data_IF_128856227758
#
_entry.id   IF_128856227758
#
_cell.length_a   1.000
_cell.length_b   1.000
_cell.length_c   1.000
_cell.angle_alpha   90.00
_cell.angle_beta   90.00
_cell.angle_gamma   90.00
#
_symmetry.space_group_name_H-M   'P 1'
#
loop_
_entity.id
_entity.type
_entity.pdbx_description
1 polymer ?
#
# COMPACT_ATOMS: atom_id res chain seq x y z
N UNK A 1 12.79 -23.32 -5.89
CA UNK A 1 14.24 -23.33 -5.79
C UNK A 1 14.46 -22.01 -6.06
N UNK A 2 15.22 -20.83 -5.48
CA UNK A 2 15.52 -20.05 -6.18
C UNK A 2 16.52 -19.46 -6.38
N UNK A 3 16.93 -19.91 -7.88
CA UNK A 3 18.50 -19.55 -8.82
C UNK A 3 19.47 -18.77 -8.37
N UNK A 4 19.19 -18.11 -7.37
CA UNK A 4 20.39 -17.31 -6.69
C UNK A 4 20.01 -16.88 -5.37
N UNK A 5 21.35 -16.70 -4.20
CA UNK A 5 20.83 -15.60 -3.06
C UNK A 5 20.75 -14.79 -3.40
N UNK A 6 19.42 -14.47 -2.62
CA UNK A 6 19.11 -13.23 -2.74
C UNK A 6 19.75 -11.95 -1.70
N UNK A 7 20.23 -11.01 -2.61
CA UNK A 7 20.95 -9.79 -2.12
C UNK A 7 20.06 -8.38 -1.67
N UNK A 8 19.16 -8.68 -2.24
CA UNK A 8 17.79 -7.75 -1.85
C UNK A 8 17.08 -7.89 -1.33
N UNK A 9 16.04 -7.15 -0.59
CA UNK A 9 15.28 -6.81 0.44
C UNK A 9 13.65 -6.48 -0.43
N UNK A 10 12.95 -7.12 -0.41
CA UNK A 10 11.75 -6.75 -0.97
C UNK A 10 10.79 -5.66 -0.38
N UNK A 11 10.57 -4.75 -0.62
CA UNK A 11 9.69 -3.69 -0.03
C UNK A 11 8.28 -3.10 -1.30
N UNK A 12 7.67 -2.31 -0.88
CA UNK A 12 6.40 -1.86 -1.59
C UNK A 12 6.74 -0.26 -0.77
N UNK A 13 6.40 0.48 -1.76
CA UNK A 13 5.85 1.75 -1.41
C UNK A 13 4.24 2.34 -1.75
N UNK A 14 3.87 3.72 -1.17
CA UNK A 14 2.46 4.08 -1.65
C UNK A 14 2.63 5.58 -1.57
N UNK A 15 2.26 5.86 -3.02
CA UNK A 15 2.23 7.35 -3.16
C UNK A 15 0.46 7.92 -3.21
N UNK A 16 0.65 8.98 -2.31
CA UNK A 16 -0.36 9.43 -2.21
C UNK A 16 -0.59 11.06 -2.60
N UNK A 17 -1.73 10.81 -4.07
CA UNK A 17 -1.57 11.91 -4.34
C UNK A 17 -2.91 13.07 -3.91
N UNK A 18 -3.06 14.33 -3.74
CA UNK A 18 -4.14 14.54 -3.82
C UNK A 18 -4.31 16.25 -4.42
N UNK A 19 -5.34 16.63 -4.83
CA UNK A 19 -5.63 17.52 -5.48
C UNK A 19 -5.01 19.13 -4.84
N UNK A 20 -4.51 19.48 -5.44
CA UNK A 20 -3.82 20.88 -4.92
C UNK A 20 -5.63 21.96 -5.40
N UNK A 21 -5.77 22.58 -4.34
CA UNK A 21 -7.19 23.04 -4.38
C UNK A 21 -7.45 24.12 -5.36
N UNK A 22 -5.74 24.69 -5.52
CA UNK A 22 -5.52 25.98 -6.85
C UNK A 22 -5.80 25.02 -8.15
N UNK A 23 -7.11 25.37 -8.88
CA UNK A 23 -7.71 24.95 -10.14
C UNK A 23 -6.62 25.63 -11.25
N UNK A 24 -5.89 26.79 -10.74
CA UNK A 24 -4.48 27.69 -11.96
C UNK A 24 -3.21 26.39 -11.25
N UNK A 25 -3.26 25.79 -12.45
CA UNK A 25 -1.93 25.07 -12.07
C UNK A 25 -0.60 26.45 -11.51
N UNK A 26 -0.56 25.94 -10.05
CA UNK A 26 0.33 26.85 -9.25
C UNK A 26 1.61 27.01 -10.59
N UNK A 27 2.88 27.38 -10.65
CA UNK A 27 3.67 28.21 -10.71
C UNK A 27 4.92 27.48 -11.26
N UNK A 28 4.60 25.96 -10.90
CA UNK A 28 5.33 25.02 -10.94
C UNK A 28 4.65 23.85 -11.52
N UNK A 29 3.43 24.57 -12.66
CA UNK A 29 3.27 23.20 -13.91
C UNK A 29 2.52 21.94 -13.48
N UNK A 30 2.06 21.27 -11.75
CA UNK A 30 1.19 20.67 -11.45
C UNK A 30 0.10 21.11 -10.40
N UNK A 31 -0.69 20.48 -10.33
CA UNK A 31 -2.30 20.74 -9.98
C UNK A 31 -2.63 19.84 -9.00
N UNK A 32 -1.40 18.79 -8.48
CA UNK A 32 -1.89 17.86 -7.24
C UNK A 32 -0.23 18.28 -6.30
N UNK A 33 -0.51 17.99 -4.98
CA UNK A 33 0.62 17.46 -3.77
C UNK A 33 0.66 16.06 -3.81
N UNK A 34 1.61 15.36 -3.25
CA UNK A 34 2.87 14.41 -3.31
C UNK A 34 2.67 13.91 -1.58
N UNK A 35 2.24 13.31 -1.00
CA UNK A 35 2.47 13.00 0.53
C UNK A 35 3.67 12.23 0.45
N UNK A 36 4.96 12.62 1.38
CA UNK A 36 6.16 12.78 1.49
C UNK A 36 6.69 12.90 3.14
N UNK A 37 7.42 11.71 3.35
CA UNK A 37 7.53 12.44 4.79
C UNK A 37 9.08 12.38 5.08
N UNK A 38 9.77 13.14 6.06
CA UNK A 38 11.03 13.08 6.72
C UNK A 38 11.73 12.09 7.47
N UNK A 39 12.27 11.38 6.89
CA UNK A 39 12.78 10.07 7.72
C UNK A 39 13.16 10.48 9.17
N UNK A 40 13.00 10.08 10.53
CA UNK A 40 14.56 10.43 11.55
C UNK A 40 15.47 10.12 11.31
N UNK A 41 16.26 10.53 12.48
CA UNK A 41 17.47 10.48 12.37
C UNK A 41 18.29 9.08 12.54
N UNK A 42 17.19 8.20 13.87
CA UNK A 42 17.51 6.68 13.99
C UNK A 42 17.30 6.01 13.11
N UNK A 43 16.73 5.92 11.79
CA UNK A 43 16.97 4.84 11.01
C UNK A 43 18.01 4.54 10.55
N UNK A 44 18.12 3.56 10.14
CA UNK A 44 19.58 2.67 10.02
C UNK A 44 19.84 2.72 8.52
N UNK A 45 19.14 3.39 7.64
CA UNK A 45 19.37 3.75 6.25
C UNK A 45 18.92 5.43 5.77
N UNK A 46 19.90 5.77 5.48
CA UNK A 46 19.64 7.25 4.92
C UNK A 46 18.54 8.12 5.82
N UNK A 47 19.23 8.39 6.72
CA UNK A 47 18.43 9.55 7.86
C UNK A 47 18.21 10.67 6.96
N UNK A 48 17.92 11.70 6.86
CA UNK A 48 17.10 13.14 6.98
C UNK A 48 16.37 13.17 5.15
N UNK A 49 16.11 12.18 4.99
CA UNK A 49 16.08 12.11 3.45
C UNK A 49 14.29 12.03 3.39
N UNK A 50 13.99 12.68 2.45
CA UNK A 50 12.50 12.91 2.17
C UNK A 50 12.15 11.52 0.74
N UNK A 51 10.55 10.85 1.53
CA UNK A 51 10.29 9.69 0.92
C UNK A 51 9.18 9.79 0.88
N UNK A 52 8.36 8.80 -0.17
CA UNK A 52 6.52 8.14 0.03
C UNK A 52 7.27 6.82 1.13
N UNK A 53 5.97 7.33 1.79
CA UNK A 53 5.22 5.83 2.80
C UNK A 53 5.81 4.39 1.98
N UNK A 54 6.18 3.81 2.75
CA UNK A 54 6.52 2.57 2.43
C UNK A 54 7.82 1.49 3.21
N UNK A 55 7.87 0.47 2.97
CA UNK A 55 9.09 -0.33 3.72
C UNK A 55 9.11 -2.20 3.37
N UNK A 56 9.68 -2.52 3.88
CA UNK A 56 9.78 -4.01 4.14
C UNK A 56 8.61 -4.66 3.64
N UNK A 57 8.50 -5.85 3.23
CA UNK A 57 7.52 -6.86 3.14
C UNK A 57 7.51 -8.09 4.27
N UNK A 58 6.30 -7.46 5.03
CA UNK A 58 6.43 -8.74 6.29
C UNK A 58 6.01 -9.96 5.75
N UNK A 59 6.52 -11.09 6.19
CA UNK A 59 5.52 -12.56 6.29
C UNK A 59 3.92 -12.31 6.23
N UNK A 60 3.50 -10.92 6.66
CA UNK A 60 1.92 -11.05 7.29
C UNK A 60 1.10 -10.49 6.29
N UNK A 61 2.00 -9.68 5.34
CA UNK A 61 1.65 -9.27 3.77
C UNK A 61 1.33 -10.27 3.22
N UNK A 62 1.52 -11.60 3.13
CA UNK A 62 1.31 -12.59 2.32
C UNK A 62 0.46 -13.89 2.85
N UNK A 63 0.42 -13.55 3.35
CA UNK A 63 -0.73 -14.97 4.30
C UNK A 63 -2.17 -15.22 3.80
N UNK A 64 -2.29 -16.39 3.70
CA UNK A 64 -3.60 -16.61 3.05
C UNK A 64 -5.45 -16.18 3.50
N UNK A 65 -5.20 -15.60 4.62
CA UNK A 65 -6.07 -15.32 5.83
C UNK A 65 -6.59 -14.38 4.88
N UNK A 66 -6.07 -13.37 4.31
CA UNK A 66 -6.54 -12.46 3.62
C UNK A 66 -7.84 -12.22 2.51
N UNK A 67 -7.23 -13.88 2.05
CA UNK A 67 -8.36 -14.38 0.89
C UNK A 67 -9.35 -14.65 1.97
N UNK A 68 -9.35 -14.90 2.58
CA UNK A 68 -11.08 -15.31 3.51
C UNK A 68 -11.61 -13.93 3.99
N UNK A 69 -10.76 -12.94 4.19
CA UNK A 69 -11.01 -11.20 5.13
C UNK A 69 -11.70 -10.89 3.46
N UNK A 70 -10.78 -11.09 2.29
CA UNK A 70 -11.22 -10.12 1.26
C UNK A 70 -12.82 -10.92 0.87
N UNK A 71 -13.33 -12.32 0.79
CA UNK A 71 -14.12 -12.85 0.80
C UNK A 71 -15.72 -12.56 1.75
N UNK A 72 -15.37 -12.58 2.84
CA UNK A 72 -16.20 -11.50 3.73
C UNK A 72 -16.68 -10.50 3.44
N UNK A 73 -15.66 -9.28 3.03
CA UNK A 73 -15.95 -8.64 2.38
C UNK A 73 -16.70 -8.28 1.11
N UNK A 74 -16.95 -9.00 0.72
CA UNK A 74 -17.86 -8.99 -0.78
C UNK A 74 -16.80 -9.29 -1.49
N UNK A 75 -15.65 -9.38 -1.63
CA UNK A 75 -14.06 -9.32 -3.01
C UNK A 75 -14.10 -11.01 -2.99
N UNK A 76 -14.99 -11.25 -4.70
CA UNK A 76 -14.72 -12.68 -4.98
C UNK A 76 -12.71 -12.73 -5.78
N UNK A 77 -13.03 -13.74 -5.51
CA UNK A 77 -11.31 -14.66 -6.13
C UNK A 77 -10.97 -14.00 -7.12
N UNK A 78 -12.18 -14.13 -8.27
CA UNK A 78 -12.01 -13.22 -9.90
C UNK A 78 -11.99 -12.10 -9.87
N UNK A 79 -12.37 -11.06 -8.97
CA UNK A 79 -12.24 -10.00 -8.77
C UNK A 79 -11.05 -9.20 -8.47
N UNK A 80 -10.25 -10.28 -7.31
CA UNK A 80 -9.02 -10.40 -7.08
C UNK A 80 -8.13 -10.68 -7.96
N UNK A 81 -8.68 -11.68 -8.89
CA UNK A 81 -7.61 -12.21 -9.74
C UNK A 81 -7.53 -11.24 -11.24
N UNK A 82 -8.81 -10.28 -11.41
CA UNK A 82 -8.58 -8.99 -12.42
C UNK A 82 -7.72 -8.33 -12.02
N UNK A 83 -7.00 -8.06 -10.54
CA UNK A 83 -6.25 -6.85 -10.13
C UNK A 83 -4.49 -7.80 -10.47
N UNK A 84 -4.23 -8.85 -10.90
CA UNK A 84 -3.38 -9.53 -10.93
C UNK A 84 -3.30 -10.05 -12.49
N UNK A 85 -4.21 -9.50 -13.30
CA UNK A 85 -4.10 -10.13 -14.93
C UNK A 85 -3.57 -8.35 -15.39
N UNK A 86 -2.08 -8.52 -15.73
CA UNK A 86 -1.65 -7.95 -16.16
C UNK A 86 -0.94 -8.03 -17.55
N UNK A 87 -0.83 -6.98 -19.34
CA UNK A 87 -0.65 -7.64 -19.98
C UNK A 87 0.84 -7.68 -20.24
N UNK A 88 1.66 -8.47 -20.38
CA UNK A 88 2.98 -8.51 -21.15
C UNK A 88 3.86 -9.00 -19.46
N UNK A 89 5.03 -9.08 -19.63
CA UNK A 89 5.54 -9.92 -18.99
C UNK A 89 6.22 -8.59 -17.33
N UNK A 90 6.09 -9.58 -16.44
CA UNK A 90 6.22 -8.71 -15.20
C UNK A 90 7.97 -8.96 -14.24
N UNK A 91 8.63 -7.92 -13.33
CA UNK A 91 9.53 -7.87 -12.74
C UNK A 91 9.60 -9.81 -11.35
N UNK A 92 10.53 -9.60 -11.25
CA UNK A 92 10.43 -11.55 -10.73
C UNK A 92 10.13 -10.92 -9.07
N UNK A 93 10.06 -9.45 -8.92
CA UNK A 93 9.17 -9.55 -7.09
C UNK A 93 7.86 -9.95 -7.19
N UNK A 94 6.89 -10.12 -8.11
CA UNK A 94 5.97 -10.39 -9.08
C UNK A 94 5.38 -11.93 -8.76
N UNK A 95 6.37 -12.51 -9.00
CA UNK A 95 6.65 -14.42 -9.11
C UNK A 95 6.01 -14.61 -8.02
N UNK A 96 5.41 -15.81 -7.78
CA UNK A 96 5.00 -16.49 -6.19
C UNK A 96 5.80 -17.61 -6.17
N UNK A 97 6.16 -17.66 -5.74
CA UNK A 97 7.50 -19.12 -5.61
C UNK A 97 6.59 -19.85 -4.88
N UNK A 98 5.80 -19.81 -3.79
CA UNK A 98 5.21 -20.49 -2.56
C UNK A 98 3.55 -20.61 -2.95
N UNK A 99 3.37 -21.52 -3.41
CA UNK A 99 1.96 -21.66 -3.89
C UNK A 99 0.85 -21.61 -2.13
N UNK A 100 1.91 -21.53 -0.92
CA UNK A 100 0.89 -21.37 0.29
C UNK A 100 0.91 -19.53 0.83
N UNK A 101 1.30 -18.68 -0.01
CA UNK A 101 1.04 -17.54 0.04
C UNK A 101 0.29 -16.37 -1.07
N UNK A 102 -0.39 -15.67 -0.68
CA UNK A 102 -1.22 -14.34 -1.23
C UNK A 102 -0.26 -14.22 -2.77
N UNK A 103 -1.27 -13.78 -3.89
CA UNK A 103 -0.47 -13.67 -4.98
C UNK A 103 0.41 -12.01 -4.70
N UNK A 104 1.63 -11.95 -5.27
CA UNK A 104 2.65 -11.30 -5.19
C UNK A 104 1.49 -9.67 -5.23
N UNK A 105 1.17 -9.56 -6.31
CA UNK A 105 0.45 -8.33 -6.86
C UNK A 105 -0.69 -7.74 -5.67
N UNK A 106 -1.02 -8.62 -4.69
CA UNK A 106 -2.12 -8.59 -3.98
C UNK A 106 -1.07 -8.15 -2.14
N UNK A 107 -0.15 -8.93 -2.03
CA UNK A 107 0.53 -9.01 -0.92
C UNK A 107 1.54 -7.43 -1.03
N UNK A 108 2.19 -6.96 -2.15
CA UNK A 108 2.60 -5.77 -2.36
C UNK A 108 2.28 -4.61 -1.98
N UNK A 109 0.82 -4.74 -2.41
CA UNK A 109 -0.63 -3.58 -1.97
C UNK A 109 -0.59 -3.56 -0.69
N UNK A 110 -0.70 -4.80 0.28
CA UNK A 110 -0.85 -4.72 1.21
C UNK A 110 0.62 -4.23 2.04
N UNK A 111 1.18 -4.99 2.01
CA UNK A 111 2.89 -4.17 2.63
C UNK A 111 2.92 -2.81 2.18
N UNK A 112 2.22 -2.24 1.27
CA UNK A 112 2.49 -0.11 0.90
C UNK A 112 1.58 0.05 1.97
N UNK A 113 0.40 -0.23 2.18
CA UNK A 113 -0.49 0.20 2.94
C UNK A 113 -0.49 0.06 4.48
N UNK A 114 0.07 -1.24 4.72
CA UNK A 114 0.38 -1.36 6.28
C UNK A 114 1.71 -0.50 6.49
N UNK A 115 2.99 -0.49 5.80
CA UNK A 115 3.73 0.63 5.99
C UNK A 115 3.19 1.90 5.77
N UNK A 116 2.52 2.55 5.25
CA UNK A 116 2.21 4.35 4.86
C UNK A 116 1.20 4.44 6.43
N UNK A 117 0.07 2.92 6.83
CA UNK A 117 -0.27 3.34 7.87
C UNK A 117 0.68 2.92 9.39
N UNK A 118 1.65 2.49 9.14
CA UNK A 118 2.68 2.61 10.62
C UNK A 118 3.62 3.87 10.71
N UNK A 119 3.79 4.45 9.51
CA UNK A 119 4.90 5.33 9.37
C UNK A 119 4.03 6.33 9.46
N UNK A 120 2.54 6.53 8.95
CA UNK A 120 1.97 8.30 8.98
C UNK A 120 0.82 8.12 9.61
N UNK A 121 0.03 6.92 9.85
CA UNK A 121 -1.28 6.50 10.04
C UNK A 121 -2.00 6.66 9.10
N UNK A 122 -1.96 6.78 7.93
CA UNK A 122 -2.55 7.05 7.16
C UNK A 122 -3.43 5.49 6.27
N UNK A 123 -4.20 5.21 6.19
CA UNK A 123 -5.45 3.93 5.46
C UNK A 123 -5.60 4.17 4.58
N UNK A 124 -5.40 3.32 3.41
CA UNK A 124 -6.76 3.61 2.37
C UNK A 124 -7.52 2.69 1.99
N UNK A 125 -8.93 2.84 2.63
CA UNK A 125 -9.66 2.33 2.65
C UNK A 125 -11.58 2.25 2.11
N UNK A 126 -12.12 1.88 1.87
CA UNK A 126 -13.66 2.38 1.44
C UNK A 126 -14.42 1.65 2.71
N UNK A 127 -15.90 2.34 2.93
CA UNK A 127 -16.59 1.93 3.76
C UNK A 127 -17.56 0.62 3.05
N UNK A 128 -17.78 -0.40 3.62
CA UNK A 128 -18.18 -1.64 2.97
C UNK A 128 -19.64 -0.85 2.19
N UNK A 129 -20.36 -0.40 2.61
CA UNK A 129 -21.70 0.53 1.72
C UNK A 129 -21.66 1.62 0.89
N UNK A 130 -19.89 1.48 0.73
CA UNK A 130 -19.77 3.19 -0.39
C UNK A 130 -19.19 2.72 -1.49
N UNK A 131 -18.64 0.75 -1.53
CA UNK A 131 -17.58 0.56 -2.51
C UNK A 131 -18.61 0.22 -3.77
N UNK A 132 -17.79 1.24 -4.56
CA UNK A 132 -18.22 1.88 -5.89
C UNK A 132 -18.91 2.62 -6.26
N UNK A 133 -19.51 3.30 -5.30
CA UNK A 133 -20.34 4.38 -5.13
C UNK A 133 -19.56 5.94 -4.87
N UNK A 134 -18.49 6.04 -5.30
CA UNK A 134 -17.71 7.53 -5.47
C UNK A 134 -17.53 8.13 -7.27
N UNK A 135 -18.59 8.91 -7.05
CA UNK A 135 -18.97 9.55 -8.08
C UNK A 135 -17.78 10.14 -8.67
N UNK A 136 -17.01 10.98 -7.33
CA UNK A 136 -15.70 11.93 -8.02
C UNK A 136 -14.70 11.41 -8.14
N UNK A 137 -14.49 10.22 -7.73
CA UNK A 137 -13.05 9.24 -8.41
C UNK A 137 -11.79 9.79 -7.37
N UNK A 138 -12.34 10.56 -6.32
CA UNK A 138 -11.37 10.90 -5.50
C UNK A 138 -11.75 10.56 -3.86
N UNK A 139 -11.24 10.32 -3.20
CA UNK A 139 -11.06 9.95 -1.80
C UNK A 139 -11.55 10.72 -0.47
N UNK A 140 -12.22 10.63 0.56
CA UNK A 140 -12.88 10.86 1.33
C UNK A 140 -11.85 10.82 2.47
N UNK A 141 -10.92 12.28 3.27
CA UNK A 141 -10.10 11.63 4.40
C UNK A 141 -11.50 11.80 5.29
N UNK A 142 -11.21 11.00 6.28
CA UNK A 142 -12.35 10.30 7.35
C UNK A 142 -11.08 10.43 8.71
N UNK A 143 -11.69 11.27 10.10
CA UNK A 143 -10.79 11.03 11.45
C UNK A 143 -11.47 10.48 12.25
N UNK A 144 -11.24 10.46 13.57
CA UNK A 144 -11.63 10.50 14.56
C UNK A 144 -11.61 9.09 15.58
N UNK A 145 -10.38 8.48 14.99
CA UNK A 145 -9.52 7.30 15.36
C UNK A 145 -8.63 6.99 15.98
N UNK A 146 -8.43 6.28 16.96
CA UNK A 146 -7.06 6.00 17.65
C UNK A 146 -6.40 5.28 17.18
N UNK A 147 -5.27 6.37 16.23
CA UNK A 147 -4.46 5.92 15.41
C UNK A 147 -3.72 5.25 16.10
N UNK A 148 -2.79 5.99 17.21
CA UNK A 148 -2.04 5.25 17.64
C UNK A 148 -2.13 3.97 18.64
N UNK A 149 -3.25 3.94 19.03
CA UNK A 149 -3.75 2.45 19.26
C UNK A 149 -3.59 1.61 18.27
N UNK A 150 -4.22 1.52 17.12
CA UNK A 150 -3.92 0.94 16.27
C UNK A 150 -2.77 0.49 15.38
N UNK A 151 -1.57 1.97 15.70
CA UNK A 151 -0.16 1.36 14.82
C UNK A 151 0.48 0.58 16.00
N UNK A 152 0.13 0.87 17.30
CA UNK A 152 0.77 0.04 18.18
C UNK A 152 0.57 -1.86 17.77
N UNK A 153 -1.20 -1.57 17.21
CA UNK A 153 -1.33 -3.56 17.53
C UNK A 153 -1.07 -3.91 16.13
N UNK A 154 -0.42 -2.80 15.02
CA UNK A 154 -0.12 -3.54 14.03
C UNK A 154 1.21 -4.10 13.55
N UNK A 155 2.23 -2.88 14.34
CA UNK A 155 3.35 -2.88 14.30
C UNK A 155 3.87 -4.36 15.90
N UNK A 156 3.17 -4.03 17.05
CA UNK A 156 3.59 -4.95 17.82
C UNK A 156 3.09 -6.46 17.66
#
# INVERSE_FOLDING_TARGET
MRKFAKYWRDSASLLILARDGNRVASKNNFNYKVLVFKRTEKTAFMPNSIVFPGGAVDKQDAILSWTDFFAKQGISKERLAGLTQVGGTRPFIFENDDPNTLDRNVSLRITALREAFEELGVLLGHKQSEAGSSASGFSKAVGGFDIEKWQKQVHD
#
